data_IF_035297870646
#
_entry.id   IF_035297870646
#
_cell.length_a   1.000
_cell.length_b   1.000
_cell.length_c   1.000
_cell.angle_alpha   90.00
_cell.angle_beta   90.00
_cell.angle_gamma   90.00
#
_symmetry.space_group_name_H-M   'P 1'
#
loop_
_entity.id
_entity.type
_entity.pdbx_description
1 polymer ?
#
# COMPACT_ATOMS: atom_id res chain seq x y z
N UNK A 1 20.42 14.19 8.68
CA UNK A 1 19.34 13.74 9.89
C UNK A 1 18.56 14.92 9.79
N UNK A 2 18.19 15.82 9.17
CA UNK A 2 17.74 16.99 8.85
C UNK A 2 16.56 17.08 7.67
N UNK A 3 16.67 15.97 7.14
CA UNK A 3 15.77 16.08 5.72
C UNK A 3 14.08 15.97 6.55
N UNK A 4 13.99 16.79 6.10
CA UNK A 4 11.47 16.50 6.27
C UNK A 4 11.29 17.02 4.67
N UNK A 5 12.39 16.45 3.73
CA UNK A 5 11.38 16.31 2.36
C UNK A 5 10.67 14.87 1.91
N UNK A 6 11.67 13.29 2.33
CA UNK A 6 11.38 12.27 1.83
C UNK A 6 12.02 11.01 3.25
N UNK A 7 10.80 10.12 2.93
CA UNK A 7 11.27 9.42 4.72
C UNK A 7 11.34 7.85 3.88
N UNK A 8 12.72 7.23 4.20
CA UNK A 8 12.86 5.82 3.21
C UNK A 8 12.77 4.87 4.89
N UNK A 9 11.67 4.41 4.44
CA UNK A 9 11.31 2.64 5.31
C UNK A 9 12.03 1.37 4.75
N UNK A 10 12.96 1.00 5.07
CA UNK A 10 13.30 -0.91 4.37
C UNK A 10 12.66 -1.70 5.37
N UNK A 11 11.54 -2.58 4.72
CA UNK A 11 11.25 -3.41 5.19
C UNK A 11 12.54 -4.95 5.20
N UNK A 12 12.70 -5.19 6.07
CA UNK A 12 13.56 -6.63 6.63
C UNK A 12 12.46 -7.88 7.22
N UNK A 13 12.51 -8.75 6.30
CA UNK A 13 12.01 -10.09 7.10
C UNK A 13 10.47 -9.65 7.73
N UNK A 14 9.68 -8.63 6.70
CA UNK A 14 8.18 -8.48 6.83
C UNK A 14 7.44 -9.32 6.17
N UNK A 15 6.49 -9.56 6.81
CA UNK A 15 5.00 -10.12 5.61
C UNK A 15 3.69 -9.76 6.47
N UNK A 16 2.69 -9.16 5.68
CA UNK A 16 1.44 -8.82 5.99
C UNK A 16 0.88 -9.53 6.64
N UNK A 17 0.82 -10.81 6.59
CA UNK A 17 0.22 -11.75 7.77
C UNK A 17 0.33 -11.72 9.09
N UNK A 18 1.75 -11.67 9.04
CA UNK A 18 2.43 -11.88 10.52
C UNK A 18 2.08 -10.65 11.24
N UNK A 19 2.44 -8.99 10.38
CA UNK A 19 2.05 -8.05 10.94
C UNK A 19 0.84 -8.03 11.65
N UNK A 20 -0.42 -7.90 10.63
CA UNK A 20 -1.86 -8.38 10.92
C UNK A 20 -2.19 -9.38 12.65
N UNK A 21 -1.53 -10.45 12.60
CA UNK A 21 -1.41 -11.64 13.52
C UNK A 21 -0.56 -10.66 14.79
N UNK A 22 0.57 -9.49 14.44
CA UNK A 22 0.83 -9.17 15.56
C UNK A 22 -0.20 -7.85 16.32
N UNK A 23 -0.48 -7.05 15.22
CA UNK A 23 -1.03 -6.30 15.54
C UNK A 23 -2.62 -6.35 17.09
N UNK A 24 -3.26 -8.30 15.97
CA UNK A 24 -4.24 -8.40 16.66
C UNK A 24 -3.83 -9.33 18.13
N UNK A 25 -2.70 -9.42 18.39
CA UNK A 25 -1.81 -10.09 19.75
C UNK A 25 -1.67 -8.96 20.15
N UNK A 26 -1.31 -7.65 19.76
CA UNK A 26 -1.22 -6.65 20.87
C UNK A 26 -2.23 -5.50 21.37
N UNK A 27 -3.69 -5.81 20.34
CA UNK A 27 -4.89 -5.34 20.79
C UNK A 27 -5.61 -6.39 21.86
N UNK A 28 -5.39 -7.69 22.00
CA UNK A 28 -5.87 -8.33 22.48
C UNK A 28 -5.09 -8.67 24.41
N UNK A 29 -3.38 -8.09 24.33
CA UNK A 29 -3.19 -8.20 25.80
C UNK A 29 -2.92 -6.37 26.20
N UNK A 30 -3.77 -5.42 25.57
CA UNK A 30 -4.20 -4.36 26.19
C UNK A 30 -5.67 -4.16 26.37
N UNK A 31 -6.23 -5.26 26.15
CA UNK A 31 -7.84 -5.46 26.52
C UNK A 31 -8.89 -5.27 25.81
N UNK A 32 -8.30 -4.40 24.98
CA UNK A 32 -9.18 -4.04 23.53
C UNK A 32 -10.50 -4.88 23.27
N UNK A 33 -11.77 -4.56 23.61
CA UNK A 33 -13.07 -5.02 23.27
C UNK A 33 -13.57 -4.85 21.87
N UNK A 34 -13.96 -6.36 21.59
CA UNK A 34 -14.62 -6.01 20.36
C UNK A 34 -15.44 -4.93 19.39
N UNK A 35 -16.19 -4.66 20.07
CA UNK A 35 -16.82 -2.84 19.58
C UNK A 35 -16.10 -1.65 19.48
N UNK A 36 -15.00 -2.18 20.08
CA UNK A 36 -13.76 -0.63 20.19
C UNK A 36 -12.86 -0.95 18.65
N UNK A 37 -13.25 -1.92 18.55
CA UNK A 37 -12.25 -2.54 17.00
C UNK A 37 -12.63 -1.86 15.81
N UNK A 38 -12.07 -1.13 15.02
CA UNK A 38 -12.49 -0.13 13.53
C UNK A 38 -10.97 -0.15 12.96
N UNK A 39 -11.06 0.05 11.87
CA UNK A 39 -10.08 0.24 10.67
C UNK A 39 -9.25 1.07 11.34
N UNK A 40 -9.59 2.38 11.50
CA UNK A 40 -8.40 3.05 12.38
C UNK A 40 -7.33 2.72 13.32
N UNK A 41 -8.03 1.85 14.18
CA UNK A 41 -7.52 1.36 15.50
C UNK A 41 -6.87 -0.07 14.88
N UNK A 42 -6.91 -0.69 13.75
CA UNK A 42 -5.84 -1.43 13.31
C UNK A 42 -4.77 -1.36 12.94
N UNK A 43 -5.31 0.08 12.06
CA UNK A 43 -4.29 0.97 11.41
C UNK A 43 -2.81 1.02 12.48
N UNK A 44 -3.27 1.70 13.69
CA UNK A 44 -2.81 2.54 15.02
C UNK A 44 -2.17 1.42 15.44
N UNK A 45 -2.32 -0.55 15.08
CA UNK A 45 -1.15 -1.23 15.81
C UNK A 45 -0.41 -2.28 14.39
N UNK A 46 -0.57 -1.61 13.24
CA UNK A 46 0.21 -2.26 12.10
C UNK A 46 1.34 -1.45 12.55
N UNK A 47 2.93 -2.10 11.64
CA UNK A 47 3.99 -1.70 11.47
C UNK A 47 4.15 -0.25 10.56
N UNK A 48 3.37 0.04 9.98
CA UNK A 48 3.15 1.14 9.09
C UNK A 48 2.80 2.54 9.75
N UNK A 49 2.08 2.33 10.88
CA UNK A 49 1.77 3.23 12.07
C UNK A 49 2.15 4.87 11.88
N UNK A 50 1.52 5.91 11.43
CA UNK A 50 1.59 7.01 10.69
C UNK A 50 2.72 7.48 9.70
N UNK A 51 2.21 6.45 9.11
CA UNK A 51 2.40 5.99 7.35
C UNK A 51 1.65 6.24 6.63
N UNK A 52 1.29 6.85 5.33
CA UNK A 52 0.02 7.34 4.81
C UNK A 52 0.69 5.35 3.85
N UNK A 53 -1.20 4.78 3.47
CA UNK A 53 -0.80 3.74 2.51
C UNK A 53 -0.71 4.52 1.68
N UNK A 54 0.74 3.67 0.65
CA UNK A 54 1.10 3.45 -0.85
C UNK A 54 0.06 3.68 -2.00
N UNK A 55 0.12 5.10 -2.17
CA UNK A 55 -0.95 5.17 -3.44
C UNK A 55 0.12 4.09 -4.45
N UNK A 56 1.20 3.67 -4.80
CA UNK A 56 1.79 2.78 -5.78
C UNK A 56 2.88 2.14 -5.40
N UNK A 57 2.70 0.49 -5.89
CA UNK A 57 3.32 0.10 -5.42
C UNK A 57 4.05 -0.49 -6.78
N UNK A 58 5.36 -0.73 -6.99
CA UNK A 58 6.53 -1.10 -8.27
C UNK A 58 6.92 -2.23 -7.64
N UNK A 59 6.23 -3.61 -8.95
CA UNK A 59 7.17 -4.45 -8.27
C UNK A 59 7.94 -5.02 -9.73
N UNK A 60 9.18 -5.47 -9.34
CA UNK A 60 10.56 -5.74 -10.81
C UNK A 60 10.37 -7.28 -11.12
N UNK A 61 10.99 -7.66 -11.76
CA UNK A 61 11.64 -8.99 -12.15
C UNK A 61 10.02 -9.84 -12.87
N UNK A 62 9.00 -9.14 -13.14
CA UNK A 62 8.07 -9.74 -13.78
C UNK A 62 6.78 -10.48 -13.25
N UNK A 63 7.31 -10.19 -11.90
CA UNK A 63 6.15 -11.23 -10.82
C UNK A 63 4.87 -10.06 -11.01
N UNK A 64 3.52 -11.08 -11.19
CA UNK A 64 2.31 -10.58 -10.79
C UNK A 64 2.00 -10.89 -9.73
N UNK A 65 2.20 -11.07 -8.48
CA UNK A 65 2.20 -11.49 -7.12
C UNK A 65 2.30 -10.26 -6.18
N UNK A 66 1.56 -10.69 -4.59
CA UNK A 66 2.00 -9.32 -4.06
C UNK A 66 2.70 -9.37 -2.92
N UNK A 67 3.18 -11.04 -3.01
CA UNK A 67 3.45 -12.30 -2.23
C UNK A 67 4.31 -11.97 -0.60
N UNK A 68 2.66 -11.54 0.13
CA UNK A 68 2.69 -11.49 1.30
C UNK A 68 3.20 -9.72 1.71
N UNK A 69 3.68 -8.79 0.94
CA UNK A 69 3.66 -7.43 1.14
C UNK A 69 2.82 -6.94 1.18
N UNK A 70 2.67 -5.45 2.44
CA UNK A 70 1.79 -4.83 2.61
C UNK A 70 0.49 -4.79 2.36
N UNK A 71 -0.26 -6.21 2.88
CA UNK A 71 -1.70 -6.69 2.10
C UNK A 71 -3.20 -6.07 2.86
N UNK A 72 -2.56 -5.42 3.86
CA UNK A 72 -3.34 -4.27 4.63
C UNK A 72 -3.82 -2.94 3.66
N UNK A 73 -2.22 -2.74 3.75
CA UNK A 73 -2.17 -0.92 3.54
C UNK A 73 -2.36 -0.78 1.87
N UNK A 74 -1.90 -2.24 0.64
CA UNK A 74 -2.03 -1.95 -0.19
C UNK A 74 -3.19 -2.66 -0.61
N UNK A 75 -4.53 -1.80 -0.01
CA UNK A 75 -5.83 -2.44 -0.29
C UNK A 75 -6.41 -1.20 -1.54
N UNK A 76 -5.98 -0.19 -1.82
CA UNK A 76 -6.31 0.88 -2.79
C UNK A 76 -5.26 1.24 -3.37
N UNK A 77 -3.91 0.41 -3.31
CA UNK A 77 -2.62 0.89 -4.29
C UNK A 77 -2.98 0.73 -5.50
N UNK A 78 -2.22 1.41 -6.50
CA UNK A 78 -1.97 1.59 -7.89
C UNK A 78 -0.63 0.21 -8.07
N UNK A 79 -0.78 -0.80 -9.03
CA UNK A 79 0.09 -1.84 -9.28
C UNK A 79 1.07 -1.20 -10.46
N UNK A 80 1.84 -0.90 -10.42
CA UNK A 80 3.33 -1.49 -11.65
C UNK A 80 4.19 -2.48 -11.64
N UNK A 81 3.86 -3.32 -12.68
CA UNK A 81 4.93 -4.29 -12.74
C UNK A 81 5.83 -4.22 -14.28
N UNK A 82 7.08 -4.50 -13.87
CA UNK A 82 8.09 -4.52 -14.64
C UNK A 82 8.84 -5.88 -14.69
N UNK A 83 9.54 -5.98 -16.44
CA UNK A 83 10.28 -7.42 -16.01
C UNK A 83 11.73 -6.79 -15.60
N UNK A 84 11.97 -5.87 -15.25
CA UNK A 84 13.38 -5.09 -15.10
C UNK A 84 13.41 -5.89 -13.88
N UNK A 85 14.89 -6.34 -13.34
CA UNK A 85 15.47 -6.48 -11.83
C UNK A 85 15.56 -5.71 -11.28
N UNK A 86 15.99 -5.92 -10.00
CA UNK A 86 16.00 -4.68 -9.40
C UNK A 86 17.72 -3.72 -9.31
N UNK A 87 17.88 -4.64 -9.78
CA UNK A 87 19.62 -4.05 -10.11
C UNK A 87 19.65 -3.36 -11.50
N UNK A 88 18.93 -3.18 -11.88
CA UNK A 88 18.53 -2.49 -13.69
C UNK A 88 17.64 -1.79 -13.10
N UNK A 89 16.90 -2.12 -12.27
CA UNK A 89 15.66 -0.77 -11.50
C UNK A 89 15.96 0.76 -12.22
N UNK A 90 16.15 1.58 -13.04
CA UNK A 90 16.87 2.82 -12.51
C UNK A 90 15.77 4.09 -12.85
N UNK A 91 16.71 5.00 -13.15
CA UNK A 91 15.63 6.03 -13.05
C UNK A 91 15.04 6.48 -14.38
N UNK A 92 14.56 5.88 -15.13
CA UNK A 92 14.22 5.82 -16.19
C UNK A 92 12.79 4.93 -16.28
N UNK A 93 13.14 3.83 -16.03
CA UNK A 93 11.96 2.85 -15.09
C UNK A 93 10.95 3.52 -14.11
N UNK A 94 11.80 3.66 -13.52
CA UNK A 94 10.91 4.82 -12.30
C UNK A 94 10.19 5.92 -13.06
N UNK A 95 10.94 6.76 -13.54
CA UNK A 95 9.50 7.72 -14.22
C UNK A 95 8.55 7.16 -15.31
N UNK A 96 9.29 6.16 -16.07
CA UNK A 96 7.93 4.93 -17.14
C UNK A 96 7.23 4.61 -15.84
N UNK A 97 6.85 4.15 -14.56
CA UNK A 97 6.22 3.97 -13.53
C UNK A 97 5.21 4.76 -13.43
N UNK A 98 5.76 6.00 -12.74
CA UNK A 98 5.05 7.22 -12.81
C UNK A 98 4.33 7.90 -13.42
N UNK A 99 4.48 8.05 -14.84
CA UNK A 99 3.81 8.18 -15.87
C UNK A 99 2.75 7.54 -15.98
N UNK A 100 2.90 6.08 -16.33
CA UNK A 100 1.70 4.94 -16.13
C UNK A 100 0.70 5.11 -15.42
N UNK A 101 1.45 5.37 -13.60
CA UNK A 101 0.26 5.94 -12.60
C UNK A 101 -0.35 7.33 -12.47
N UNK A 102 0.56 7.95 -13.48
CA UNK A 102 -0.41 9.60 -13.70
C UNK A 102 -1.21 9.83 -14.78
N UNK A 103 -1.43 8.60 -15.82
CA UNK A 103 -2.14 8.76 -16.53
C UNK A 103 -3.76 7.45 -16.30
N UNK A 104 -3.39 7.15 -15.12
CA UNK A 104 -4.61 6.20 -14.66
C UNK A 104 -5.88 6.69 -13.67
N UNK A 105 -6.97 6.80 -13.85
CA UNK A 105 -8.04 7.37 -13.08
C UNK A 105 -8.41 6.58 -11.86
N UNK A 106 -8.28 7.20 -10.23
CA UNK A 106 -8.36 6.57 -9.28
C UNK A 106 -10.24 6.59 -9.30
N UNK A 107 -10.56 5.67 -9.11
CA UNK A 107 -12.37 5.86 -8.42
C UNK A 107 -12.40 5.16 -7.20
N UNK A 108 -11.63 5.10 -6.28
CA UNK A 108 -11.87 4.00 -5.57
C UNK A 108 -13.20 3.90 -5.05
N UNK A 109 -13.58 2.59 -5.95
CA UNK A 109 -14.76 1.60 -5.52
C UNK A 109 -15.85 2.86 -6.11
N UNK A 110 -16.01 4.33 -6.89
CA UNK A 110 -17.08 5.26 -7.49
C UNK A 110 -17.54 4.50 -8.65
N UNK A 111 -18.25 3.81 -8.32
CA UNK A 111 -19.36 3.89 -10.21
C UNK A 111 -19.31 5.36 -10.88
N UNK A 112 -18.16 5.46 -12.13
CA UNK A 112 -18.65 7.02 -12.92
C UNK A 112 -20.26 6.84 -13.00
N UNK A 113 -20.55 8.06 -12.06
CA UNK A 113 -22.22 8.21 -12.56
C UNK A 113 -22.43 9.15 -14.47
N UNK A 114 -22.40 7.57 -15.59
CA UNK A 114 -23.02 8.22 -16.81
C UNK A 114 -24.39 8.02 -16.79
N UNK A 115 -25.10 9.05 -15.93
CA UNK A 115 -26.71 9.19 -15.88
C UNK A 115 -26.59 10.18 -17.60
N UNK A 116 -26.95 10.04 -18.61
CA UNK A 116 -27.48 11.10 -19.40
C UNK A 116 -29.11 10.94 -19.13
N UNK A 117 -29.58 11.81 -18.26
CA UNK A 117 -30.76 12.55 -18.77
C UNK A 117 -30.84 12.58 -19.54
N UNK A 118 -31.84 11.82 -20.03
CA UNK A 118 -32.72 12.18 -21.50
C UNK A 118 -34.24 12.11 -21.28
N UNK A 119 -34.75 13.78 -21.39
CA UNK A 119 -35.91 13.91 -21.25
C UNK A 119 -37.24 12.95 -21.16
#
# INVERSE_FOLDING_TARGET
>A
RDNTVLNLNLAFNYGGRDEIVCAIREMIREGIQADEVNIDLVDHYLFTNGMPDPDLIIRTSGEMRISNFLIWQAAYSEWYFTPSYWPDFDREELHKALLDYSARERRFGKLSTCCTEET
#
